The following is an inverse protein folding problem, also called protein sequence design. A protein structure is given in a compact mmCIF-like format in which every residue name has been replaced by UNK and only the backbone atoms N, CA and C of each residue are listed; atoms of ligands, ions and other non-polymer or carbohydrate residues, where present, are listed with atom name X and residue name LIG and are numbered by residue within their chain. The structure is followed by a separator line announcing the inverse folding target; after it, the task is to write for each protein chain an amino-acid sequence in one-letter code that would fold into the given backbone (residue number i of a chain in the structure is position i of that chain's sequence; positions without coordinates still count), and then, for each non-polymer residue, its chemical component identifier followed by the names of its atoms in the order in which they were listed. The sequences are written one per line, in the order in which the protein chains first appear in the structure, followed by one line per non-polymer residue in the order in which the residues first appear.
data_IF_927867169166
#
_entry.id   IF_927867169166
#
_cell.length_a   1.000
_cell.length_b   1.000
_cell.length_c   1.000
_cell.angle_alpha   90.00
_cell.angle_beta   90.00
_cell.angle_gamma   90.00
#
_symmetry.space_group_name_H-M   'P 1'
#
loop_
_entity.id
_entity.type
_entity.pdbx_description
1 polymer ?
#
# COMPACT_ATOMS: atom_id res chain seq x y z
N UNK A 1 11.66 -17.23 10.79
CA UNK A 1 11.55 -16.24 11.81
C UNK A 1 12.29 -16.71 12.97
N UNK A 2 13.46 -16.30 13.25
CA UNK A 2 13.88 -16.79 14.69
C UNK A 2 13.06 -16.48 15.64
N UNK A 3 13.31 -17.74 16.91
CA UNK A 3 12.53 -18.28 17.79
C UNK A 3 12.57 -17.01 18.70
N UNK A 4 11.94 -16.17 19.37
CA UNK A 4 11.63 -14.71 20.41
C UNK A 4 12.53 -15.52 21.72
N UNK A 5 12.49 -17.03 21.94
CA UNK A 5 13.26 -17.97 22.94
C UNK A 5 14.87 -17.36 22.74
N UNK A 6 15.56 -17.72 21.63
CA UNK A 6 17.01 -17.62 21.35
C UNK A 6 17.29 -15.90 21.29
N UNK A 7 16.23 -15.46 21.72
CA UNK A 7 16.49 -13.73 22.09
C UNK A 7 17.27 -13.53 23.26
N UNK A 8 18.21 -12.45 23.65
CA UNK A 8 18.45 -11.57 25.01
C UNK A 8 17.19 -10.77 25.73
N UNK A 9 16.60 -11.35 26.82
CA UNK A 9 15.71 -11.38 27.55
C UNK A 9 14.94 -9.37 27.18
N UNK A 10 16.10 -8.57 27.29
CA UNK A 10 15.82 -7.09 26.69
C UNK A 10 15.19 -7.14 25.73
N UNK A 11 15.76 -7.77 24.63
CA UNK A 11 15.48 -7.64 22.82
C UNK A 11 14.24 -8.40 22.98
N UNK A 12 13.52 -9.30 23.43
CA UNK A 12 12.11 -10.18 23.49
C UNK A 12 11.22 -9.48 23.84
N UNK A 13 11.57 -8.26 24.97
CA UNK A 13 10.56 -7.38 25.69
C UNK A 13 9.96 -6.37 24.79
N UNK A 14 11.59 -6.16 23.94
CA UNK A 14 11.12 -4.89 23.37
C UNK A 14 10.46 -5.25 21.74
N UNK A 15 10.47 -6.91 20.91
CA UNK A 15 9.79 -7.12 20.40
C UNK A 15 8.77 -7.25 20.46
N UNK A 16 8.20 -8.17 21.44
CA UNK A 16 6.49 -8.08 22.16
C UNK A 16 5.87 -6.49 21.97
N UNK A 17 6.41 -5.73 22.84
CA UNK A 17 5.82 -4.24 22.96
C UNK A 17 5.62 -3.89 21.87
N UNK A 18 7.01 -4.02 20.35
CA UNK A 18 6.85 -3.39 19.09
C UNK A 18 5.83 -4.52 18.59
N UNK A 19 5.41 -5.60 18.45
CA UNK A 19 3.89 -6.02 18.45
C UNK A 19 2.77 -5.65 18.69
N UNK A 20 2.98 -5.52 19.63
CA UNK A 20 1.65 -4.72 20.77
C UNK A 20 0.82 -3.39 19.73
N UNK A 21 1.74 -2.34 19.84
CA UNK A 21 2.32 -1.46 18.89
C UNK A 21 1.95 -1.15 17.26
N UNK A 22 2.71 -2.07 16.66
CA UNK A 22 2.30 -2.54 15.45
C UNK A 22 0.88 -3.12 15.45
N UNK A 23 0.32 -4.01 15.85
CA UNK A 23 -1.53 -4.58 16.27
C UNK A 23 -2.56 -3.19 16.71
N UNK A 24 -1.86 -2.28 17.23
CA UNK A 24 -2.90 -1.15 17.97
C UNK A 24 -3.04 -0.08 16.51
N UNK A 25 -1.63 0.40 16.20
CA UNK A 25 -1.46 1.01 15.19
C UNK A 25 -2.55 0.32 13.63
N UNK A 26 -2.19 -0.98 13.73
CA UNK A 26 -2.93 -1.48 12.53
C UNK A 26 -4.83 -1.39 12.54
N UNK A 27 -4.68 -1.50 13.95
CA UNK A 27 -6.73 -1.79 14.09
C UNK A 27 -7.27 0.04 14.30
N UNK A 28 -6.31 0.96 14.41
CA UNK A 28 -6.99 2.53 14.39
C UNK A 28 -6.51 2.93 12.72
N UNK A 29 -5.50 2.44 11.87
CA UNK A 29 -5.47 3.24 10.79
C UNK A 29 -5.42 1.96 9.32
N UNK A 30 -5.85 0.87 9.46
CA UNK A 30 -7.18 -0.09 9.15
C UNK A 30 -5.46 -0.91 7.66
N UNK A 31 -4.51 -0.06 8.09
CA UNK A 31 -3.74 -0.49 7.02
C UNK A 31 -2.03 0.08 7.28
N UNK A 32 -1.03 -0.54 7.90
CA UNK A 32 0.08 0.30 7.97
C UNK A 32 1.53 -0.55 6.66
N UNK A 33 2.35 0.37 6.69
CA UNK A 33 3.21 0.03 6.07
C UNK A 33 4.72 -0.01 6.73
N UNK A 34 5.06 -0.85 6.94
CA UNK A 34 6.40 -1.52 7.54
C UNK A 34 7.66 -2.86 6.80
N UNK A 35 8.74 -2.79 7.41
CA UNK A 35 9.87 -3.90 6.91
C UNK A 35 8.84 -4.93 6.60
N UNK A 36 9.12 -5.51 5.45
CA UNK A 36 8.47 -7.39 5.55
C UNK A 36 8.33 -8.28 6.43
N UNK A 37 9.97 -7.89 7.30
CA UNK A 37 9.81 -8.77 8.59
C UNK A 37 9.24 -8.73 9.66
N UNK A 38 9.21 -7.39 9.70
CA UNK A 38 8.33 -6.65 11.64
C UNK A 38 6.88 -7.14 10.78
N UNK A 39 6.09 -6.83 9.39
CA UNK A 39 4.94 -7.29 8.88
C UNK A 39 4.59 -8.83 9.31
N UNK A 40 4.95 -9.40 8.50
CA UNK A 40 5.29 -11.34 8.94
C UNK A 40 4.81 -11.52 10.66
N UNK A 41 6.19 -10.87 11.34
CA UNK A 41 5.90 -11.50 12.36
C UNK A 41 4.99 -10.88 13.20
N UNK A 42 3.97 -9.53 13.36
CA UNK A 42 3.47 -9.29 12.98
C UNK A 42 1.86 -9.82 13.32
N UNK A 43 1.64 -10.06 12.21
CA UNK A 43 0.39 -10.63 11.44
C UNK A 43 0.46 -11.82 12.29
N UNK A 44 1.14 -13.04 12.81
CA UNK A 44 0.88 -13.98 13.37
C UNK A 44 0.15 -13.98 14.60
N UNK A 45 0.55 -12.52 15.29
CA UNK A 45 0.26 -12.43 16.70
C UNK A 45 -0.93 -11.65 16.65
N UNK A 46 -1.51 -10.74 15.29
CA UNK A 46 -2.77 -10.11 15.22
C UNK A 46 -3.49 -10.73 14.70
N UNK A 47 -3.41 -12.13 13.83
CA UNK A 47 -4.07 -12.99 13.61
C UNK A 47 -5.16 -13.52 15.38
N UNK A 48 -3.91 -14.07 15.55
CA UNK A 48 -4.36 -15.12 17.01
C UNK A 48 -5.01 -13.80 18.19
N UNK A 49 -4.58 -12.25 17.97
CA UNK A 49 -5.40 -11.87 19.02
C UNK A 49 -6.82 -11.74 18.42
N UNK A 50 -6.62 -11.03 16.92
CA UNK A 50 -8.06 -11.07 16.58
C UNK A 50 -9.17 -12.01 16.74
N UNK A 51 -8.80 -13.05 16.13
CA UNK A 51 -9.43 -14.32 16.18
C UNK A 51 -10.15 -14.54 17.43
N UNK A 52 -9.41 -14.39 19.29
CA UNK A 52 -9.75 -14.78 20.28
C UNK A 52 -10.49 -13.70 20.63
N UNK A 53 -10.29 -12.61 20.52
CA UNK A 53 -10.78 -11.45 20.79
C UNK A 53 -12.59 -11.17 20.48
N UNK A 54 -12.66 -11.41 18.94
CA UNK A 54 -13.63 -11.76 18.11
C UNK A 54 -14.12 -13.19 18.53
N UNK A 55 -14.03 -14.23 19.09
CA UNK A 55 -14.71 -15.78 19.48
C UNK A 55 -15.01 -15.08 21.02
N UNK A 56 -14.18 -14.58 21.95
CA UNK A 56 -14.86 -13.94 23.12
C UNK A 56 -15.92 -13.22 23.24
N UNK A 57 -15.60 -12.29 22.65
CA UNK A 57 -16.91 -11.09 22.11
C UNK A 57 -18.31 -11.90 21.64
N UNK A 58 -18.08 -12.81 20.51
CA UNK A 58 -19.21 -13.85 20.14
C UNK A 58 -19.68 -14.33 21.61
N UNK A 59 -19.26 -15.02 22.48
CA UNK A 59 -19.63 -15.37 23.77
C UNK A 59 -20.24 -14.42 24.67
N UNK A 60 -20.48 -13.21 24.40
CA UNK A 60 -20.77 -12.25 25.85
C UNK A 60 -22.54 -11.47 24.89
N UNK A 61 -22.52 -12.19 23.46
CA UNK A 61 -23.56 -11.75 22.88
C UNK A 61 -23.80 -10.23 22.93
N UNK A 62 -25.35 -9.59 23.26
CA UNK A 62 -25.86 -8.20 23.43
C UNK A 62 -25.56 -7.15 24.10
N UNK A 63 -24.35 -7.74 25.51
CA UNK A 63 -23.82 -7.03 26.31
C UNK A 63 -23.47 -5.76 26.23
N UNK A 64 -23.68 -4.89 27.35
CA UNK A 64 -23.13 -3.18 27.11
C UNK A 64 -21.28 -3.40 26.94
N UNK A 65 -20.77 -2.35 25.88
CA UNK A 65 -19.22 -2.17 25.36
C UNK A 65 -18.32 -2.42 26.50
N UNK A 66 -18.72 -1.79 27.24
CA UNK A 66 -18.10 -1.64 28.78
C UNK A 66 -17.79 -3.20 29.68
N UNK A 67 -19.12 -3.88 29.65
CA UNK A 67 -19.00 -5.26 29.61
C UNK A 67 -17.92 -6.03 29.04
N UNK A 68 -18.30 -6.07 28.02
CA UNK A 68 -17.10 -6.65 27.07
C UNK A 68 -15.83 -6.19 26.97
N UNK A 69 -15.73 -4.77 27.27
CA UNK A 69 -14.09 -4.42 27.27
C UNK A 69 -13.62 -4.98 28.63
N UNK A 70 -14.04 -5.04 29.35
CA UNK A 70 -13.62 -5.62 30.87
C UNK A 70 -13.81 -7.46 31.00
N UNK A 71 -14.32 -7.88 30.07
CA UNK A 71 -14.72 -9.70 30.07
C UNK A 71 -13.90 -10.31 29.21
N UNK A 72 -13.48 -9.13 27.92
CA UNK A 72 -12.54 -10.10 26.67
C UNK A 72 -11.03 -9.86 27.01
N UNK A 73 -10.72 -11.16 27.55
CA UNK A 73 -9.52 -11.46 28.18
C UNK A 73 -8.43 -11.01 26.78
N UNK A 74 -8.67 -11.36 25.74
CA UNK A 74 -7.54 -11.54 24.44
C UNK A 74 -7.84 -9.71 24.70
N UNK A 75 -7.89 -8.69 24.93
CA UNK A 75 -7.91 -7.50 25.04
C UNK A 75 -6.70 -6.85 25.85
N UNK A 76 -5.74 -7.95 26.39
CA UNK A 76 -5.20 -8.10 27.90
C UNK A 76 -3.62 -7.67 26.74
N UNK A 77 -3.29 -8.42 25.50
CA UNK A 77 -2.64 -8.44 24.63
C UNK A 77 -1.81 -6.76 23.84
N UNK A 78 -2.94 -5.85 24.08
CA UNK A 78 -2.98 -4.58 24.07
C UNK A 78 -2.45 -3.56 24.85
N UNK A 79 -1.71 -2.60 24.71
CA UNK A 79 -0.85 -1.69 25.45
C UNK A 79 -2.80 -1.16 26.68
N UNK A 80 -2.33 -0.65 28.07
CA UNK A 80 -2.91 -0.24 28.71
C UNK A 80 -4.45 1.19 28.10
N UNK A 81 -3.02 2.16 27.39
CA UNK A 81 -4.08 3.25 27.07
C UNK A 81 -4.69 2.83 25.21
N UNK A 82 -4.09 1.66 25.01
CA UNK A 82 -4.60 1.35 23.57
C UNK A 82 -6.01 0.51 23.74
N UNK A 83 -6.06 -0.11 24.30
CA UNK A 83 -7.42 -1.31 25.60
C UNK A 83 -8.99 -0.41 25.39
N UNK A 84 -8.94 0.50 25.58
CA UNK A 84 -10.34 1.13 25.87
C UNK A 84 -10.58 1.46 23.88
N UNK A 85 -9.82 2.63 23.50
CA UNK A 85 -10.11 2.88 22.50
C UNK A 85 -9.71 2.03 21.03
N UNK A 86 -8.73 0.98 21.01
CA UNK A 86 -8.39 0.42 20.13
C UNK A 86 -9.56 -1.14 20.30
N UNK A 87 -9.42 -1.84 21.43
CA UNK A 87 -10.53 -2.63 22.19
C UNK A 87 -12.27 -2.02 21.82
N UNK A 88 -12.42 -1.18 21.85
CA UNK A 88 -14.14 -0.69 21.52
C UNK A 88 -14.21 -1.07 19.76
N UNK A 89 -13.35 -0.47 19.07
CA UNK A 89 -12.76 -0.89 17.83
C UNK A 89 -13.23 -2.28 17.36
N UNK A 90 -12.03 -2.79 18.08
CA UNK A 90 -12.54 -4.45 17.65
C UNK A 90 -13.75 -4.99 17.72
N UNK A 91 -14.36 -4.47 19.53
CA UNK A 91 -15.49 -5.24 19.51
C UNK A 91 -17.01 -4.64 19.08
N UNK A 92 -17.31 -3.59 18.62
CA UNK A 92 -17.89 -2.78 17.92
C UNK A 92 -17.95 -2.78 16.38
N UNK A 93 -16.55 -2.47 15.70
CA UNK A 93 -16.77 -2.29 14.39
C UNK A 93 -16.51 -3.92 13.65
N UNK A 94 -15.03 -4.50 14.29
CA UNK A 94 -14.39 -5.28 13.34
C UNK A 94 -15.20 -6.86 13.58
N UNK A 95 -16.05 -6.63 15.14
CA UNK A 95 -17.03 -8.13 15.09
C UNK A 95 -18.26 -8.09 14.08
N UNK A 96 -18.71 -6.59 13.71
CA UNK A 96 -19.55 -6.87 12.56
C UNK A 96 -18.97 -6.99 11.44
N UNK A 97 -17.83 -6.48 11.19
CA UNK A 97 -17.22 -6.78 9.52
C UNK A 97 -17.04 -8.20 9.31
N UNK A 98 -16.38 -9.03 10.51
CA UNK A 98 -15.95 -10.51 10.60
C UNK A 98 -16.76 -11.32 11.23
N UNK A 99 -18.20 -11.27 10.77
CA UNK A 99 -19.15 -12.12 11.26
C UNK A 99 -18.92 -13.58 11.09
N UNK A 100 -18.79 -13.79 9.63
CA UNK A 100 -18.55 -14.74 8.52
C UNK A 100 -17.23 -15.67 8.57
N UNK A 101 -16.38 -14.58 8.99
CA UNK A 101 -14.69 -14.93 9.30
C UNK A 101 -14.51 -15.70 10.02
N UNK A 102 -13.82 -16.51 9.75
CA UNK A 102 -13.10 -17.73 10.74
C UNK A 102 -11.69 -17.05 11.27
N UNK A 103 -10.74 -16.60 9.88
CA UNK A 103 -9.53 -16.55 10.25
C UNK A 103 -9.10 -15.68 9.20
N UNK A 104 -7.99 -15.17 9.04
CA UNK A 104 -7.14 -14.37 7.77
C UNK A 104 -8.15 -12.86 7.57
N UNK A 105 -7.63 -12.45 9.01
CA UNK A 105 -8.24 -11.03 8.79
C UNK A 105 -7.37 -10.03 8.63
N UNK A 106 -6.31 -10.23 8.05
CA UNK A 106 -4.85 -9.41 7.53
C UNK A 106 -4.34 -9.93 6.18
N UNK A 107 -3.99 -8.82 5.85
CA UNK A 107 -3.00 -9.24 4.43
C UNK A 107 -1.87 -8.77 4.29
N UNK A 108 -0.59 -8.95 4.15
CA UNK A 108 0.55 -8.78 3.65
C UNK A 108 0.43 -8.42 1.87
N UNK A 109 0.90 -7.21 1.73
CA UNK A 109 1.13 -6.58 0.51
C UNK A 109 2.52 -6.49 0.39
N UNK A 110 3.74 -7.08 -0.77
CA UNK A 110 5.03 -7.03 -0.72
C UNK A 110 4.38 -5.57 -1.44
N UNK A 111 5.63 -4.81 -1.03
CA UNK A 111 6.03 -3.58 -1.98
C UNK A 111 7.53 -3.10 -2.45
N UNK A 112 8.09 -2.06 -3.20
CA UNK A 112 9.08 -2.21 -3.59
C UNK A 112 10.21 -1.96 -2.57
N UNK A 113 11.34 -2.23 -2.57
CA UNK A 113 12.67 -1.95 -1.17
C UNK A 113 12.53 -0.14 -1.28
N UNK A 114 12.45 -0.03 0.10
CA UNK A 114 12.47 1.58 0.44
C UNK A 114 13.65 1.92 -0.74
N UNK A 115 13.68 3.61 -0.72
CA UNK A 115 14.43 4.02 -1.15
C UNK A 115 15.81 4.71 -0.52
N UNK A 116 17.01 4.30 -1.04
CA UNK A 116 17.78 4.61 0.09
C UNK A 116 19.17 3.76 0.24
N UNK A 117 20.23 3.66 0.80
CA UNK A 117 21.16 3.08 0.89
C UNK A 117 21.03 1.48 1.79
N UNK A 118 19.73 1.95 2.49
CA UNK A 118 19.54 0.74 4.01
C UNK A 118 18.73 -0.68 2.55
N UNK A 119 18.33 0.05 1.66
CA UNK A 119 17.56 -1.09 0.49
C UNK A 119 16.33 -2.16 1.15
N UNK A 120 15.56 -1.69 1.84
CA UNK A 120 15.02 -2.47 3.28
C UNK A 120 13.83 -2.86 2.51
N UNK A 121 13.64 -4.34 2.51
CA UNK A 121 12.10 -5.06 2.10
C UNK A 121 11.19 -4.56 2.69
N UNK A 122 10.16 -4.07 2.39
CA UNK A 122 8.63 -3.03 2.25
C UNK A 122 7.69 -4.25 2.35
N UNK A 123 6.95 -3.65 3.18
CA UNK A 123 5.18 -4.24 2.81
C UNK A 123 4.11 -3.75 3.28
N UNK A 124 2.94 -3.73 2.96
CA UNK A 124 1.80 -3.16 3.46
C UNK A 124 1.40 -4.35 4.19
N UNK A 125 0.59 -4.17 5.90
CA UNK A 125 0.01 -5.37 6.55
C UNK A 125 -1.42 -4.54 6.68
N UNK A 126 -2.40 -4.92 6.16
CA UNK A 126 -3.38 -4.26 5.56
C UNK A 126 -5.03 -5.45 6.79
N UNK A 127 -5.89 -4.60 7.24
CA UNK A 127 -7.30 -5.28 7.69
C UNK A 127 -8.45 -5.73 6.31
N UNK A 128 -8.07 -6.89 6.12
CA UNK A 128 -9.03 -7.17 5.14
C UNK A 128 -10.56 -7.14 5.47
N UNK A 129 -11.31 -6.62 4.23
CA UNK A 129 -12.54 -5.69 4.31
C UNK A 129 -13.05 -4.73 4.69
N UNK A 130 -11.99 -3.65 5.10
CA UNK A 130 -11.88 -2.44 5.21
C UNK A 130 -12.05 -1.56 3.74
N UNK A 131 -12.86 -0.59 4.59
CA UNK A 131 -12.72 0.57 3.16
C UNK A 131 -11.46 1.16 2.84
N UNK A 132 -10.52 0.93 3.36
CA UNK A 132 -9.25 1.38 3.33
C UNK A 132 -7.82 -0.20 2.40
N UNK A 133 -8.60 -0.99 2.05
CA UNK A 133 -8.07 -2.43 2.28
C UNK A 133 -7.38 -2.14 0.46
N UNK A 134 -6.21 -1.75 0.61
CA UNK A 134 -5.43 -1.88 -1.22
C UNK A 134 -5.82 -2.64 -2.11
N UNK A 135 -5.72 -3.61 -1.48
CA UNK A 135 -5.97 -4.67 -2.21
C UNK A 135 -7.34 -5.21 -2.82
N UNK A 136 -8.47 -4.61 -2.38
CA UNK A 136 -9.59 -4.18 -3.07
C UNK A 136 -9.69 -3.30 -3.94
N UNK A 137 -9.12 -1.53 -3.78
CA UNK A 137 -8.65 -0.86 -4.56
C UNK A 137 -7.77 -0.73 -5.70
N UNK A 138 -6.94 -1.65 -5.68
CA UNK A 138 -6.23 -1.93 -6.54
C UNK A 138 -6.72 -2.81 -7.84
N UNK A 139 -7.52 -4.04 -7.16
CA UNK A 139 -8.07 -4.91 -8.20
C UNK A 139 -9.49 -3.92 -8.94
N UNK A 140 -10.23 -2.99 -8.30
CA UNK A 140 -11.37 -2.20 -8.83
C UNK A 140 -10.97 -1.24 -10.03
N UNK A 141 -9.34 -0.80 -9.43
CA UNK A 141 -9.09 0.22 -10.78
C UNK A 141 -8.57 -0.89 -11.73
N UNK A 142 -7.88 -2.21 -11.69
CA UNK A 142 -7.73 -2.78 -12.84
C UNK A 142 -8.96 -3.22 -13.86
N UNK A 143 -9.92 -3.86 -13.21
CA UNK A 143 -11.48 -3.86 -14.25
C UNK A 143 -11.69 -2.24 -14.29
N UNK A 144 -11.51 -1.66 -13.83
CA UNK A 144 -12.53 0.20 -14.36
C UNK A 144 -11.41 0.59 -15.68
N UNK A 145 -9.81 -0.26 -15.50
CA UNK A 145 -9.01 0.34 -17.15
C UNK A 145 -9.37 -0.66 -17.94
N UNK A 146 -9.51 -2.26 -17.44
CA UNK A 146 -10.22 -3.37 -18.46
C UNK A 146 -11.27 -2.65 -18.98
N UNK A 147 -12.56 -2.43 -18.69
CA UNK A 147 -13.73 -1.88 -18.84
C UNK A 147 -13.77 -0.72 -19.90
N UNK A 148 -12.69 0.59 -19.39
CA UNK A 148 -12.62 1.35 -20.75
C UNK A 148 -12.20 1.48 -21.51
N UNK A 149 -11.34 0.25 -21.42
CA UNK A 149 -10.43 -0.04 -22.78
C UNK A 149 -11.36 -1.24 -23.85
N UNK A 150 -13.10 -2.06 -23.29
CA UNK A 150 -13.17 -2.49 -23.79
C UNK A 150 -12.57 -3.98 -23.76
N UNK A 151 -11.44 -3.97 -23.18
CA UNK A 151 -11.21 -5.52 -22.71
C UNK A 151 -11.82 -6.80 -21.67
N UNK A 152 -12.07 -7.98 -21.81
CA UNK A 152 -12.38 -8.81 -21.27
C UNK A 152 -11.66 -9.06 -19.88
N UNK A 153 -12.00 -9.72 -18.75
CA UNK A 153 -11.27 -9.16 -17.30
C UNK A 153 -10.38 -10.82 -17.51
N UNK A 154 -8.98 -10.69 -17.38
CA UNK A 154 -8.50 -11.99 -17.33
C UNK A 154 -8.58 -12.75 -15.82
N UNK A 155 -8.71 -13.93 -16.45
CA UNK A 155 -9.08 -15.34 -15.20
C UNK A 155 -8.55 -14.77 -13.59
N UNK A 156 -6.82 -14.54 -13.40
CA UNK A 156 -6.59 -14.24 -12.32
C UNK A 156 -7.49 -12.72 -11.58
N UNK A 157 -7.58 -12.08 -12.11
CA UNK A 157 -8.62 -10.69 -12.11
C UNK A 157 -9.70 -11.00 -11.33
N UNK A 158 -10.43 -11.88 -12.20
CA UNK A 158 -11.57 -12.39 -11.93
C UNK A 158 -11.65 -14.17 -10.42
N UNK A 159 -10.64 -14.14 -10.57
CA UNK A 159 -10.28 -14.72 -8.81
C UNK A 159 -10.15 -14.18 -7.83
N UNK A 160 -9.49 -12.64 -8.15
CA UNK A 160 -9.27 -12.16 -7.33
C UNK A 160 -10.55 -11.37 -6.55
N UNK A 161 -11.25 -10.73 -7.75
CA UNK A 161 -12.58 -10.13 -7.24
C UNK A 161 -13.52 -11.35 -6.76
N UNK A 162 -13.60 -12.53 -6.91
CA UNK A 162 -14.26 -13.53 -6.22
C UNK A 162 -13.99 -13.25 -4.62
N UNK A 163 -12.68 -13.49 -4.36
CA UNK A 163 -12.45 -13.48 -3.11
C UNK A 163 -12.37 -12.31 -2.37
N UNK A 164 -12.46 -10.86 -3.13
CA UNK A 164 -12.92 -9.78 -2.49
C UNK A 164 -14.01 -9.56 -1.90
N UNK A 165 -14.95 -10.27 -2.87
CA UNK A 165 -16.11 -10.11 -2.91
C UNK A 165 -16.95 -11.50 -1.78
N UNK A 166 -16.69 -12.32 -1.75
CA UNK A 166 -17.44 -13.75 -1.37
C UNK A 166 -17.82 -13.10 0.41
N UNK A 167 -16.89 -12.75 0.80
CA UNK A 167 -17.08 -12.92 2.45
C UNK A 167 -17.28 -11.22 3.12
N UNK A 168 -17.21 -10.25 2.14
CA UNK A 168 -17.62 -9.00 2.52
C UNK A 168 -19.49 -8.87 2.48
N UNK A 169 -19.33 -8.15 3.38
CA UNK A 169 -21.29 -7.52 3.26
C UNK A 169 -21.04 -6.77 2.31
N UNK A 170 -22.28 -7.18 1.50
CA UNK A 170 -22.74 -6.80 0.02
C UNK A 170 -21.58 -6.33 -0.74
N UNK A 171 -20.74 -7.56 -1.00
CA UNK A 171 -19.19 -7.59 -1.24
C UNK A 171 -19.00 -6.99 -3.05
N UNK A 172 -20.08 -7.90 -3.43
CA UNK A 172 -20.29 -7.65 -5.19
C UNK A 172 -20.77 -5.85 -5.55
N UNK A 173 -21.77 -5.88 -5.21
CA UNK A 173 -21.94 -3.85 -5.03
C UNK A 173 -21.06 -3.38 -4.44
N UNK A 174 -20.86 -3.54 -3.50
CA UNK A 174 -19.75 -2.35 -3.07
C UNK A 174 -18.79 -2.25 -4.03
N UNK A 175 -18.35 -3.50 -4.57
CA UNK A 175 -17.17 -3.47 -5.80
C UNK A 175 -17.35 -2.78 -6.76
N UNK A 176 -18.58 -3.01 -7.52
CA UNK A 176 -19.29 -2.18 -8.44
C UNK A 176 -19.12 -1.15 -8.26
N UNK A 177 -19.46 -0.31 -7.00
CA UNK A 177 -19.35 0.56 -6.59
C UNK A 177 -17.89 1.50 -6.97
N UNK A 178 -17.15 0.44 -6.32
CA UNK A 178 -15.57 0.90 -6.42
C UNK A 178 -15.17 0.80 -7.57
N UNK A 179 -15.48 0.28 -8.67
CA UNK A 179 -15.34 0.22 -9.77
C UNK A 179 -15.47 1.79 -10.44
N UNK A 180 -16.86 1.85 -10.53
CA UNK A 180 -17.12 3.35 -11.07
C UNK A 180 -16.36 4.58 -10.48
N UNK A 181 -16.02 4.30 -8.90
CA UNK A 181 -15.55 5.71 -8.42
C UNK A 181 -13.86 5.60 -8.88
N UNK A 182 -13.38 4.15 -9.12
CA UNK A 182 -12.06 4.33 -9.83
C UNK A 182 -12.03 5.42 -11.20
N UNK A 183 -13.23 4.61 -12.20
CA UNK A 183 -12.87 5.29 -13.80
C UNK A 183 -13.40 7.04 -13.22
N UNK A 184 -14.05 7.56 -12.49
CA UNK A 184 -14.36 8.88 -11.92
C UNK A 184 -12.81 9.30 -11.51
N UNK A 185 -12.38 8.81 -11.12
CA UNK A 185 -11.28 9.53 -10.32
C UNK A 185 -9.82 9.23 -10.43
N UNK A 186 -9.25 8.00 -10.85
CA UNK A 186 -8.34 7.42 -11.73
C UNK A 186 -8.19 7.79 -13.04
N UNK A 187 -9.53 7.74 -13.98
CA UNK A 187 -9.05 7.95 -15.29
C UNK A 187 -10.31 8.85 -15.70
N UNK A 188 -10.36 10.46 -15.34
CA UNK A 188 -11.07 10.88 -15.54
C UNK A 188 -10.69 11.57 -16.27
N UNK A 189 -9.42 11.63 -17.07
CA UNK A 189 -9.25 12.20 -18.75
C UNK A 189 -9.64 11.29 -19.23
N UNK A 190 -9.80 10.10 -19.36
CA UNK A 190 -9.96 8.79 -20.19
C UNK A 190 -11.74 9.03 -20.36
N UNK A 191 -12.17 9.08 -19.57
CA UNK A 191 -13.50 9.86 -19.24
C UNK A 191 -14.16 10.30 -20.10
N UNK A 192 -12.92 11.63 -19.96
CA UNK A 192 -13.84 13.00 -20.85
C UNK A 192 -12.79 12.37 -22.27
N UNK A 193 -12.14 12.50 -22.47
CA UNK A 193 -12.36 11.70 -24.01
C UNK A 193 -13.28 11.01 -24.67
N UNK A 194 -13.91 10.00 -24.20
CA UNK A 194 -14.57 9.15 -24.37
C UNK A 194 -16.15 9.65 -24.83
N UNK A 195 -16.29 10.68 -23.82
CA UNK A 195 -17.41 11.57 -23.99
C UNK A 195 -17.32 12.14 -25.22
N UNK A 196 -16.33 12.85 -25.32
CA UNK A 196 -16.16 13.98 -26.61
C UNK A 196 -16.05 13.19 -27.65
N UNK A 197 -15.41 11.99 -28.00
CA UNK A 197 -15.90 11.36 -29.16
C UNK A 197 -17.08 10.56 -28.94
N UNK A 198 -18.21 10.27 -28.17
CA UNK A 198 -19.41 9.75 -28.65
C UNK A 198 -20.53 11.19 -28.42
N UNK A 199 -19.74 11.74 -28.35
CA UNK A 199 -20.56 13.30 -29.04
C UNK A 199 -20.13 13.88 -30.44
N UNK A 200 -18.54 13.35 -30.75
CA UNK A 200 -18.49 13.24 -32.09
C UNK A 200 -19.21 12.50 -33.37
N UNK A 201 -20.02 11.38 -32.61
CA UNK A 201 -20.65 10.19 -33.09
C UNK A 201 -19.18 9.14 -33.78
N UNK A 202 -18.24 9.13 -33.30
CA UNK A 202 -17.43 8.23 -33.17
C UNK A 202 -17.53 6.92 -32.20
N UNK A 203 -17.05 5.82 -32.44
CA UNK A 203 -16.94 4.81 -32.10
C UNK A 203 -16.24 4.69 -30.34
N UNK A 204 -16.98 4.62 -29.21
CA UNK A 204 -16.35 5.08 -28.11
C UNK A 204 -15.37 4.13 -27.16
N UNK A 205 -14.66 3.39 -28.27
CA UNK A 205 -14.19 2.19 -28.02
C UNK A 205 -12.66 2.92 -27.71
N UNK A 206 -11.98 2.48 -27.29
CA UNK A 206 -10.26 2.68 -27.41
C UNK A 206 -9.08 2.00 -27.93
N UNK A 207 -10.04 1.06 -28.11
CA UNK A 207 -9.74 0.34 -29.64
C UNK A 207 -9.05 0.68 -30.90
N UNK A 208 -10.20 1.59 -31.36
CA UNK A 208 -10.26 2.13 -32.75
C UNK A 208 -9.23 3.65 -32.17
N UNK A 209 -8.28 3.72 -31.16
CA UNK A 209 -7.41 4.64 -31.28
C UNK A 209 -5.80 4.40 -31.43
N UNK A 210 -6.27 2.85 -30.93
CA UNK A 210 -4.46 2.23 -31.21
C UNK A 210 -4.52 1.73 -32.87
N UNK A 211 -5.49 1.40 -33.29
CA UNK A 211 -5.43 1.30 -34.62
C UNK A 211 -4.85 1.73 -35.60
N UNK A 212 -5.04 3.32 -35.35
CA UNK A 212 -4.26 4.38 -36.17
C UNK A 212 -3.25 4.71 -36.11
N UNK A 213 -2.32 4.10 -35.14
CA UNK A 213 -0.93 4.09 -34.76
C UNK A 213 0.02 3.05 -35.70
N UNK A 214 0.36 3.25 -36.75
CA UNK A 214 1.03 2.69 -38.12
C UNK A 214 2.16 2.06 -36.78
N UNK A 215 2.32 0.64 -36.11
CA UNK A 215 3.29 -0.08 -35.89
C UNK A 215 4.04 0.04 -37.05
N UNK A 216 4.31 -0.15 -38.17
CA UNK A 216 5.27 -0.49 -38.90
C UNK A 216 5.93 0.78 -39.13
N UNK A 217 5.37 1.78 -38.42
CA UNK A 217 5.95 3.46 -38.65
C UNK A 217 6.84 3.61 -37.17
N UNK A 218 6.17 3.10 -36.20
CA UNK A 218 6.81 2.60 -35.03
C UNK A 218 8.39 1.78 -34.92
N UNK A 219 8.03 1.02 -35.57
CA UNK A 219 9.33 0.16 -36.09
C UNK A 219 10.30 0.22 -36.14
N UNK A 220 10.16 1.36 -37.21
CA UNK A 220 11.94 2.43 -38.10
C UNK A 220 12.17 3.51 -37.63
N UNK A 221 11.59 4.05 -36.51
CA UNK A 221 12.21 5.34 -36.02
C UNK A 221 13.20 4.71 -34.62
N UNK A 222 13.90 3.39 -34.64
CA UNK A 222 14.79 2.96 -33.58
C UNK A 222 16.19 3.19 -33.91
N UNK A 223 17.03 3.99 -33.65
CA UNK A 223 18.54 4.18 -34.16
C UNK A 223 19.37 3.11 -34.33
N UNK A 224 19.69 2.90 -35.52
CA UNK A 224 20.43 1.03 -36.05
C UNK A 224 21.34 1.30 -35.22
N UNK A 225 21.80 1.96 -34.61
CA UNK A 225 23.38 1.49 -33.58
C UNK A 225 22.91 0.96 -32.06
N UNK A 226 21.60 0.47 -32.15
CA UNK A 226 20.95 0.03 -30.74
C UNK A 226 20.80 -1.64 -30.87
N UNK A 227 20.64 -1.49 -32.39
CA UNK A 227 20.22 -2.99 -32.71
C UNK A 227 21.97 -4.13 -32.76
N UNK A 228 23.15 -3.43 -32.75
CA UNK A 228 24.41 -4.21 -32.78
C UNK A 228 24.54 -5.47 -31.16
N UNK A 229 24.38 -6.66 -31.17
CA UNK A 229 24.78 -7.51 -30.54
C UNK A 229 26.38 -7.07 -30.38
N UNK A 230 26.46 -6.84 -28.64
CA UNK A 230 28.29 -7.00 -28.47
C UNK A 230 28.26 -8.45 -28.52
N UNK A 231 29.33 -9.70 -28.04
CA UNK A 231 29.67 -10.35 -28.20
C UNK A 231 29.62 -11.00 -27.20
N UNK A 232 29.05 -10.16 -26.03
CA UNK A 232 28.71 -11.42 -25.06
C UNK A 232 27.02 -11.39 -24.93
N UNK A 233 26.34 -11.16 -25.55
CA UNK A 233 24.69 -11.58 -25.81
C UNK A 233 23.74 -10.41 -24.68
N UNK A 234 24.47 -9.66 -24.29
CA UNK A 234 23.33 -8.64 -23.54
C UNK A 234 22.59 -7.44 -24.06
N UNK A 235 21.78 -7.33 -24.34
CA UNK A 235 21.45 -5.75 -24.26
C UNK A 235 20.92 -4.93 -23.06
N UNK A 236 21.83 -3.55 -23.79
CA UNK A 236 22.32 -2.33 -23.08
C UNK A 236 23.55 -2.95 -22.32
N UNK A 237 24.48 -1.85 -22.70
CA UNK A 237 25.56 -1.02 -22.17
C UNK A 237 24.59 0.46 -21.71
N UNK A 238 24.37 0.43 -20.26
CA UNK A 238 24.08 1.70 -19.95
C UNK A 238 25.03 2.91 -19.92
N UNK A 239 24.79 3.30 -21.22
CA UNK A 239 25.11 4.60 -21.79
C UNK A 239 24.17 5.53 -21.49
N UNK A 240 24.14 6.59 -21.07
CA UNK A 240 22.70 7.23 -21.36
C UNK A 240 22.39 8.08 -22.85
N UNK A 241 21.16 8.53 -22.85
CA UNK A 241 21.13 8.50 -24.58
C UNK A 241 21.76 9.88 -24.77
N UNK A 242 21.88 10.20 -26.11
CA UNK A 242 22.74 11.67 -26.04
C UNK A 242 21.37 12.44 -26.05
N UNK A 243 20.08 12.23 -25.96
CA UNK A 243 18.95 12.96 -25.38
C UNK A 243 18.80 13.39 -23.87
N UNK A 244 19.13 12.10 -23.16
CA UNK A 244 19.42 12.78 -21.80
C UNK A 244 20.63 13.74 -21.41
N UNK A 245 21.78 12.99 -22.04
CA UNK A 245 23.04 14.55 -21.58
C UNK A 245 22.34 16.09 -22.72
N UNK A 246 21.82 16.02 -23.74
CA UNK A 246 21.01 17.24 -23.58
C UNK A 246 20.53 17.73 -22.49
N UNK A 247 19.52 16.77 -22.20
CA UNK A 247 18.66 17.39 -20.84
C UNK A 247 19.24 17.59 -19.78
N UNK A 248 20.04 16.97 -19.61
CA UNK A 248 21.31 17.01 -18.39
C UNK A 248 22.11 18.43 -18.34
N UNK A 249 22.63 18.50 -19.80
CA UNK A 249 22.91 19.61 -19.92
C UNK A 249 22.26 21.37 -19.70
N UNK A 250 20.79 20.42 -20.13
CA UNK A 250 19.89 21.93 -19.77
C UNK A 250 19.48 21.71 -18.13
N UNK A 251 19.42 20.72 -17.28
CA UNK A 251 19.16 21.00 -16.62
C UNK A 251 20.29 21.78 -15.24
N UNK A 252 21.49 21.62 -15.82
CA UNK A 252 22.62 22.37 -15.25
C UNK A 252 22.46 24.13 -15.47
N UNK A 253 21.55 24.56 -16.20
CA UNK A 253 21.12 26.17 -16.64
C UNK A 253 19.92 26.04 -15.81
N UNK A 254 19.46 25.37 -15.03
CA UNK A 254 17.94 26.24 -14.38
C UNK A 254 18.33 27.01 -13.30
N UNK A 255 17.85 28.13 -12.74
CA UNK A 255 18.16 28.89 -12.33
C UNK A 255 19.03 28.44 -10.91
N UNK A 256 20.35 29.64 -11.14
CA UNK A 256 21.02 30.16 -10.20
C UNK A 256 20.37 31.27 -9.68
N UNK A 257 19.71 30.95 -8.61
CA UNK A 257 19.76 32.05 -7.42
C UNK A 257 21.19 32.90 -7.28
N UNK A 258 21.18 34.15 -7.23
CA UNK A 258 21.92 34.52 -6.28
C UNK A 258 22.30 34.24 -4.66
N UNK A 259 22.94 33.22 -4.62
CA UNK A 259 23.30 32.58 -3.52
C UNK A 259 24.27 33.47 -2.56
N UNK A 260 23.87 34.52 -1.48
CA UNK A 260 24.95 35.15 -0.85
C UNK A 260 25.51 34.12 -0.09
N UNK A 261 26.50 34.05 0.08
CA UNK A 261 27.96 33.14 1.05
C UNK A 261 27.32 33.50 2.32
N UNK A 262 26.90 32.17 3.17
CA UNK A 262 26.71 32.12 4.64
C UNK A 262 27.70 33.26 4.77
N UNK A 263 27.75 34.38 6.21
CA UNK A 263 28.63 34.88 6.58
C UNK A 263 29.15 33.95 7.31
N UNK A 264 30.43 33.82 8.12
CA UNK A 264 31.12 32.63 8.45
C UNK A 264 30.43 32.70 9.89
N UNK A 265 30.25 31.41 10.53
CA UNK A 265 29.88 31.23 11.90
C UNK A 265 30.88 31.87 12.77
N UNK A 266 30.20 32.89 13.11
CA UNK A 266 30.48 33.60 14.26
C UNK A 266 31.04 32.67 15.71
N UNK A 267 32.25 32.76 16.38
CA UNK A 267 32.64 31.57 17.04
C UNK A 267 31.36 31.36 18.36
N UNK A 268 30.50 31.40 18.64
CA UNK A 268 29.75 30.93 19.97
C UNK A 268 30.29 31.18 21.01
N UNK A 269 30.47 32.27 21.71
CA UNK A 269 31.25 31.94 22.83
C UNK A 269 30.04 30.98 24.09
N UNK A 270 30.52 29.83 23.63
CA UNK A 270 29.99 28.58 24.88
C UNK A 270 29.87 28.92 26.38
N UNK A 271 28.86 29.01 26.95
CA UNK A 271 29.11 29.63 28.35
C UNK A 271 29.63 28.76 29.29
N UNK A 272 30.74 28.21 29.93
CA UNK A 272 30.72 27.33 30.63
C UNK A 272 29.74 26.66 31.30
N UNK A 273 29.20 25.32 31.17
CA UNK A 273 28.35 24.91 32.08
C UNK A 273 28.16 24.79 32.89
N UNK A 274 27.37 25.58 34.27
CA UNK A 274 27.60 25.62 35.72
C UNK A 274 27.84 23.84 36.14
N UNK A 275 27.69 22.84 35.69
CA UNK A 275 27.27 21.65 36.64
C UNK A 275 28.59 20.96 35.63
N UNK A 276 29.90 21.74 34.67
CA UNK A 276 31.23 20.87 34.79
C UNK A 276 32.48 22.41 35.06
N UNK A 277 32.72 21.85 36.45
CA UNK A 277 34.02 22.27 36.73
C UNK A 277 35.27 21.97 36.37
#
# INVERSE_FOLDING_TARGET
MPNLKNFKYNRARHFRMMDRNLCANLIRHEYIITGRAKAKRAQAKIEQFLGKALHQNKSLGNSPLEERLSNVKALEFLQLPDRQEVGSKVLDDLSKRFVDRAHGFTRIIKLERRLGDDKAEMSVLELVDSDFEIKFWYTAKIVARLELQGLPVDELTQHNVTKLTQLRINGEERFRQAVEEAKEVFFAEDVRKIKQLAEAGEPASLEQMDESVDLAAIQDDWPQHLRQKTPKGTYLKNRPSELFLKLAKNFGKSKQYPTIPRPAKVEAVIPKSPFLK
#
